data_IF_127909674409
#
_entry.id   IF_127909674409
#
_cell.length_a   1.000
_cell.length_b   1.000
_cell.length_c   1.000
_cell.angle_alpha   90.00
_cell.angle_beta   90.00
_cell.angle_gamma   90.00
#
_symmetry.space_group_name_H-M   'P 1'
#
loop_
_entity.id
_entity.type
_entity.pdbx_description
1 polymer ?
#
# COMPACT_ATOMS: atom_id res chain seq x y z
N UNK A 1 41.21 -2.10 -19.05
CA UNK A 1 41.49 -2.20 -17.28
C UNK A 1 40.11 -2.50 -16.97
N UNK A 2 39.26 -3.01 -16.72
CA UNK A 2 38.39 -3.06 -15.94
C UNK A 2 38.39 -3.14 -14.12
N UNK A 3 37.77 -1.57 -13.91
CA UNK A 3 38.52 -1.25 -12.64
C UNK A 3 37.40 -1.91 -12.19
N UNK A 4 37.21 -3.28 -11.56
CA UNK A 4 35.90 -4.19 -11.19
C UNK A 4 36.06 -3.89 -10.01
N UNK A 5 35.08 -2.71 -9.65
CA UNK A 5 34.85 -2.72 -7.55
C UNK A 5 33.48 -3.27 -7.60
N UNK A 6 33.74 -4.83 -7.17
CA UNK A 6 32.45 -5.38 -6.72
C UNK A 6 31.13 -5.01 -5.98
N UNK A 7 31.42 -3.82 -4.87
CA UNK A 7 30.49 -3.32 -4.27
C UNK A 7 29.77 -1.96 -4.98
N UNK A 8 30.67 -0.86 -5.94
CA UNK A 8 29.64 -0.36 -6.96
C UNK A 8 28.96 -1.49 -7.76
N UNK A 9 29.24 -2.82 -8.56
CA UNK A 9 28.32 -3.54 -9.05
C UNK A 9 26.99 -4.17 -8.20
N UNK A 10 27.49 -4.25 -6.73
CA UNK A 10 26.46 -4.84 -6.10
C UNK A 10 25.14 -4.07 -5.62
N UNK A 11 25.65 -2.73 -5.76
CA UNK A 11 25.02 -1.97 -5.39
C UNK A 11 23.91 -1.18 -6.86
N UNK A 12 24.80 -1.24 -7.72
CA UNK A 12 23.82 -1.18 -9.15
C UNK A 12 23.09 -2.34 -9.50
N UNK A 13 23.18 -3.13 -9.28
CA UNK A 13 22.24 -4.78 -9.08
C UNK A 13 21.15 -4.34 -7.92
N UNK A 14 21.11 -3.78 -7.10
CA UNK A 14 20.13 -3.78 -6.21
C UNK A 14 19.28 -2.73 -6.81
N UNK A 15 19.46 -1.58 -7.12
CA UNK A 15 19.19 -0.24 -7.78
C UNK A 15 18.47 -0.97 -8.98
N UNK A 16 19.24 -1.64 -10.06
CA UNK A 16 18.72 -2.04 -10.74
C UNK A 16 17.18 -2.74 -10.88
N UNK A 17 16.78 -3.55 -9.59
CA UNK A 17 15.96 -3.88 -9.30
C UNK A 17 14.44 -3.24 -8.78
N UNK A 18 14.95 -2.13 -8.41
CA UNK A 18 13.83 -1.12 -8.21
C UNK A 18 12.73 -0.73 -9.39
N UNK A 19 11.52 -0.56 -8.90
CA UNK A 19 10.35 0.07 -10.17
C UNK A 19 10.98 1.25 -10.98
N UNK A 20 11.21 0.85 -12.38
CA UNK A 20 11.52 1.95 -12.93
C UNK A 20 12.78 2.44 -13.43
N UNK A 21 13.20 1.67 -12.86
CA UNK A 21 15.09 1.53 -12.83
C UNK A 21 15.56 0.64 -13.61
N UNK A 22 15.98 0.81 -14.90
CA UNK A 22 16.88 0.02 -15.49
C UNK A 22 18.17 0.14 -15.32
N UNK A 23 18.98 -1.09 -15.46
CA UNK A 23 20.73 -1.18 -15.38
C UNK A 23 21.57 0.40 -15.33
N UNK A 24 21.55 0.83 -16.80
CA UNK A 24 21.60 2.28 -17.22
C UNK A 24 20.98 3.53 -16.69
N UNK A 25 20.10 3.84 -15.86
CA UNK A 25 20.06 4.74 -14.92
C UNK A 25 20.24 4.23 -13.47
N UNK A 26 20.34 3.31 -13.05
CA UNK A 26 20.76 2.78 -11.71
C UNK A 26 22.65 3.27 -12.12
N UNK A 27 23.17 2.89 -13.11
CA UNK A 27 24.68 3.46 -12.98
C UNK A 27 24.75 4.40 -13.16
N UNK A 28 24.01 5.52 -13.51
CA UNK A 28 23.97 6.91 -13.71
C UNK A 28 23.79 7.21 -12.23
N UNK A 29 22.94 6.58 -11.75
CA UNK A 29 22.55 7.40 -10.04
C UNK A 29 23.74 7.22 -9.01
N UNK A 30 24.49 5.55 -9.48
CA UNK A 30 25.58 5.29 -8.52
C UNK A 30 26.41 6.27 -8.37
N UNK A 31 27.55 6.57 -9.76
CA UNK A 31 28.37 7.35 -10.30
C UNK A 31 27.91 8.85 -9.57
N UNK A 32 26.59 9.33 -9.82
CA UNK A 32 26.61 10.79 -9.19
C UNK A 32 26.44 10.63 -7.06
N UNK A 33 26.15 9.14 -6.96
CA UNK A 33 26.47 9.04 -5.66
C UNK A 33 27.30 9.22 -4.93
N UNK A 34 28.51 8.37 -5.78
CA UNK A 34 29.73 8.44 -5.45
C UNK A 34 31.00 9.58 -5.33
N UNK A 35 30.33 10.43 -6.31
CA UNK A 35 31.04 11.66 -6.66
C UNK A 35 30.58 12.68 -5.69
N UNK A 36 29.82 12.16 -4.74
CA UNK A 36 29.57 13.35 -3.77
C UNK A 36 28.45 12.80 -2.42
N UNK A 37 29.90 11.56 -2.32
CA UNK A 37 29.57 10.82 -1.03
C UNK A 37 29.03 11.52 0.70
N UNK A 38 29.67 12.99 0.97
CA UNK A 38 29.44 12.96 2.37
C UNK A 38 28.09 13.85 2.43
N UNK A 39 27.32 14.42 1.37
CA UNK A 39 25.95 15.41 1.00
C UNK A 39 24.79 14.32 0.42
N UNK A 40 25.79 13.14 -0.37
CA UNK A 40 24.16 12.58 -0.91
C UNK A 40 24.39 10.81 -0.37
N UNK A 41 25.30 9.78 -0.13
CA UNK A 41 24.76 8.61 0.24
C UNK A 41 25.10 8.92 1.31
N UNK A 42 26.03 9.48 2.57
CA UNK A 42 25.94 9.16 4.07
C UNK A 42 24.30 9.53 4.77
N UNK A 43 23.78 10.49 4.28
CA UNK A 43 22.63 11.18 4.82
C UNK A 43 21.47 10.03 4.47
N UNK A 44 21.61 9.41 3.20
CA UNK A 44 20.53 8.31 2.33
C UNK A 44 20.97 7.35 3.41
N UNK A 45 21.83 6.91 3.26
CA UNK A 45 22.31 5.74 4.68
C UNK A 45 21.79 5.68 5.56
N UNK A 46 21.86 6.93 6.31
CA UNK A 46 21.34 7.05 7.93
C UNK A 46 20.17 6.89 7.36
N UNK A 47 19.25 7.45 6.93
CA UNK A 47 17.66 7.55 6.47
C UNK A 47 17.08 6.20 6.08
N UNK A 48 17.78 5.64 5.29
CA UNK A 48 17.32 4.21 5.08
C UNK A 48 17.55 3.18 6.16
N UNK A 49 18.69 3.08 7.30
CA UNK A 49 18.76 2.48 8.22
C UNK A 49 17.73 3.27 9.67
N UNK A 50 17.25 3.98 9.75
CA UNK A 50 16.06 5.00 10.52
C UNK A 50 14.74 3.67 10.20
N UNK A 51 14.49 4.10 9.06
CA UNK A 51 12.95 3.67 8.29
C UNK A 51 13.16 2.34 8.70
N UNK A 52 14.13 1.00 8.09
CA UNK A 52 14.48 0.02 8.70
C UNK A 52 14.01 -0.22 9.72
N UNK A 53 14.88 0.17 11.18
CA UNK A 53 15.24 -0.11 12.32
C UNK A 53 13.83 0.65 13.29
N UNK A 54 13.04 1.79 12.46
CA UNK A 54 12.28 2.13 13.55
C UNK A 54 10.85 2.09 12.79
N UNK A 55 10.49 1.93 11.54
CA UNK A 55 9.30 1.81 11.41
C UNK A 55 8.68 0.34 10.12
N UNK A 56 7.57 0.45 11.23
CA UNK A 56 6.98 -1.10 10.70
C UNK A 56 5.64 -0.95 10.40
N UNK A 57 4.89 -1.61 9.48
CA UNK A 57 3.24 -2.20 9.14
C UNK A 57 2.69 -2.32 10.61
N UNK A 58 1.44 -2.05 11.05
CA UNK A 58 0.77 -1.99 12.12
C UNK A 58 -0.32 -3.61 11.51
N UNK A 59 0.18 -4.75 12.20
CA UNK A 59 -1.24 -5.78 11.94
C UNK A 59 -2.34 -5.42 11.99
N UNK A 60 -2.72 -4.21 12.55
CA UNK A 60 -4.15 -4.43 12.96
C UNK A 60 -4.79 -3.10 11.43
N UNK A 61 -4.00 -2.68 11.21
CA UNK A 61 -5.02 -1.81 9.99
C UNK A 61 -4.05 -1.48 8.52
N UNK A 62 -2.83 -1.67 8.88
CA UNK A 62 -2.22 -1.67 7.61
C UNK A 62 -0.93 -0.47 7.30
N UNK A 63 -1.16 0.11 8.22
CA UNK A 63 -0.63 1.65 7.93
C UNK A 63 0.81 1.68 8.25
N UNK A 64 1.33 2.51 8.32
CA UNK A 64 3.45 2.52 9.03
C UNK A 64 2.80 3.17 10.57
N UNK A 65 3.89 2.35 10.69
CA UNK A 65 3.68 3.08 12.64
C UNK A 65 5.07 3.29 13.11
N UNK A 66 5.60 3.98 14.19
CA UNK A 66 6.62 3.79 14.35
C UNK A 66 7.12 2.46 15.42
N UNK A 67 7.74 2.07 15.61
CA UNK A 67 7.91 0.44 16.95
C UNK A 67 7.22 0.74 17.81
N UNK A 68 7.68 2.09 18.54
CA UNK A 68 7.44 2.44 20.12
C UNK A 68 6.35 3.06 20.15
N UNK A 69 5.59 3.17 19.20
CA UNK A 69 4.16 4.08 18.79
C UNK A 69 3.14 3.31 19.01
N UNK A 70 1.80 3.47 19.75
CA UNK A 70 0.83 2.85 19.01
C UNK A 70 0.11 3.27 18.06
N UNK A 71 -0.52 2.77 16.90
CA UNK A 71 -1.10 3.27 15.85
C UNK A 71 -2.13 4.19 15.76
N UNK A 72 -2.53 4.76 15.12
CA UNK A 72 -3.88 5.86 15.05
C UNK A 72 -5.06 5.21 14.74
N UNK A 73 -5.02 3.97 13.98
CA UNK A 73 -6.66 3.09 14.25
C UNK A 73 -6.75 2.21 15.96
N UNK A 74 -5.74 2.96 16.66
CA UNK A 74 -5.80 1.97 18.63
C UNK A 74 -6.59 3.20 19.14
N UNK A 75 -6.12 4.37 18.69
CA UNK A 75 -6.30 5.34 19.82
C UNK A 75 -7.72 6.26 19.32
N UNK A 76 -8.03 6.39 17.74
CA UNK A 76 -8.99 7.12 17.26
C UNK A 76 -10.32 6.16 16.93
N UNK A 77 -11.27 6.33 17.60
CA UNK A 77 -12.85 5.46 17.12
C UNK A 77 -13.90 6.55 17.13
N UNK A 78 -13.68 7.86 16.49
CA UNK A 78 -14.30 8.90 16.45
C UNK A 78 -15.54 9.06 14.84
N UNK A 79 -14.81 8.03 14.18
CA UNK A 79 -15.55 7.58 12.65
C UNK A 79 -16.52 6.18 12.97
N UNK A 80 -17.45 6.29 11.64
CA UNK A 80 -18.35 4.92 12.02
C UNK A 80 -17.91 4.86 10.34
N UNK A 81 -17.01 4.71 9.94
CA UNK A 81 -16.85 4.39 8.55
C UNK A 81 -15.68 4.04 8.05
N UNK A 82 -15.05 3.19 7.32
CA UNK A 82 -13.49 2.47 6.81
C UNK A 82 -13.62 2.60 5.66
N UNK A 83 -12.36 3.19 4.61
CA UNK A 83 -12.35 3.18 3.76
C UNK A 83 -10.82 1.82 3.49
N UNK A 84 -10.96 0.86 2.59
CA UNK A 84 -10.57 -0.19 2.61
C UNK A 84 -9.36 -0.29 1.38
N UNK A 85 -8.65 0.15 1.57
CA UNK A 85 -7.56 -0.31 -0.01
C UNK A 85 -6.32 -0.81 -0.33
N UNK A 86 -5.90 -1.51 -1.19
CA UNK A 86 -4.77 -2.39 -1.16
C UNK A 86 -3.64 -2.26 -0.72
N UNK A 87 -3.15 -0.87 -1.18
CA UNK A 87 -1.99 -0.48 -0.66
C UNK A 87 -1.82 0.90 -0.12
N UNK A 88 -0.85 1.09 0.42
CA UNK A 88 -0.34 2.71 1.24
C UNK A 88 -0.05 3.63 0.23
N UNK A 89 0.25 3.66 -0.95
CA UNK A 89 0.18 4.74 -2.06
C UNK A 89 -1.46 5.41 -2.38
N UNK A 90 -2.76 4.22 -2.49
CA UNK A 90 -3.85 4.52 -2.68
C UNK A 90 -4.65 5.17 -1.48
N UNK A 91 -4.13 4.87 -0.33
CA UNK A 91 -4.49 5.76 0.84
C UNK A 91 -3.95 7.01 0.99
N UNK A 92 -2.53 7.30 0.72
CA UNK A 92 -2.19 8.87 0.42
C UNK A 92 -2.72 9.53 -0.81
N UNK A 93 -3.16 8.76 -1.53
CA UNK A 93 -3.79 9.88 -2.85
C UNK A 93 -5.42 10.33 -2.33
N UNK A 94 -5.89 9.28 -1.64
CA UNK A 94 -7.23 9.83 -1.16
C UNK A 94 -6.94 10.81 0.57
N UNK A 95 -6.51 10.78 0.64
CA UNK A 95 -5.85 11.28 2.40
C UNK A 95 -5.60 12.30 1.74
N UNK A 96 -4.50 12.59 0.65
CA UNK A 96 -4.12 13.89 0.37
C UNK A 96 -5.29 15.08 -0.56
N UNK A 97 -6.49 14.18 -1.26
CA UNK A 97 -7.23 14.96 -1.49
C UNK A 97 -8.37 15.41 0.09
N UNK A 98 -8.25 15.16 1.19
CA UNK A 98 -9.17 15.77 2.06
C UNK A 98 -11.04 15.71 1.95
N UNK A 99 -11.16 14.83 1.09
CA UNK A 99 -12.07 14.34 0.77
C UNK A 99 -13.02 13.49 1.85
N UNK A 100 -12.22 12.53 1.96
CA UNK A 100 -12.96 11.42 3.01
C UNK A 100 -12.29 11.58 4.41
N UNK A 101 -13.42 11.63 5.26
CA UNK A 101 -13.28 11.68 6.66
C UNK A 101 -13.75 10.49 7.30
N UNK A 102 -12.89 9.70 7.87
CA UNK A 102 -13.27 8.40 7.83
C UNK A 102 -11.76 7.58 8.64
N UNK A 103 -12.05 5.97 8.82
CA UNK A 103 -10.85 4.91 9.14
C UNK A 103 -10.11 4.26 7.91
N UNK A 104 -9.13 4.27 7.65
CA UNK A 104 -8.27 3.51 6.60
C UNK A 104 -8.06 1.72 7.03
N UNK A 105 -8.29 1.26 6.16
CA UNK A 105 -7.69 0.02 6.23
C UNK A 105 -6.84 -1.19 5.17
N UNK A 106 -5.73 -0.69 5.03
CA UNK A 106 -4.45 -1.05 3.98
C UNK A 106 -4.72 -2.55 4.15
N UNK A 107 -4.60 -3.49 3.12
CA UNK A 107 -4.88 -4.60 2.87
C UNK A 107 -3.34 -5.58 2.71
N UNK A 108 -2.70 -4.60 1.89
CA UNK A 108 -0.73 -5.01 1.81
C UNK A 108 -1.17 -5.68 0.28
N UNK A 109 -2.32 -5.74 -0.92
CA UNK A 109 -2.12 -6.28 -1.79
C UNK A 109 -3.96 -6.60 -1.94
N UNK A 110 -3.50 -7.77 -3.16
CA UNK A 110 -5.02 -8.06 -3.90
C UNK A 110 -4.78 -9.59 -3.91
N UNK A 111 -6.01 -10.20 -4.12
CA UNK A 111 -5.97 -11.74 -3.92
C UNK A 111 -5.81 -12.27 -5.86
N UNK A 112 -4.78 -12.62 -5.58
CA UNK A 112 -4.29 -13.62 -7.05
C UNK A 112 -4.90 -14.54 -7.31
N UNK A 113 -5.28 -15.36 -8.06
CA UNK A 113 -6.24 -16.13 -8.30
C UNK A 113 -4.97 -17.80 -8.00
N UNK A 114 -3.90 -17.59 -8.37
CA UNK A 114 -2.43 -18.55 -8.63
C UNK A 114 -1.57 -18.65 -7.81
N UNK A 115 -1.76 -17.85 -6.37
CA UNK A 115 -1.27 -18.10 -5.35
C UNK A 115 -1.56 -17.84 -3.95
N UNK A 116 -1.42 -19.18 -3.52
CA UNK A 116 -2.60 -19.36 -1.80
C UNK A 116 -1.12 -18.76 -0.74
N UNK A 117 -0.26 -18.31 -1.39
CA UNK A 117 0.63 -17.47 -0.45
C UNK A 117 0.56 -16.23 0.05
N UNK A 118 -0.03 -15.27 -0.97
CA UNK A 118 -0.03 -13.87 -0.53
C UNK A 118 -2.03 -13.82 -0.29
N UNK A 119 -2.76 -14.81 0.38
CA UNK A 119 -3.51 -14.68 0.52
C UNK A 119 -3.63 -14.98 2.20
N UNK A 120 -2.69 -15.06 2.58
CA UNK A 120 -2.12 -15.24 4.01
C UNK A 120 -1.64 -14.00 4.44
N UNK A 121 -1.41 -13.18 3.48
CA UNK A 121 -0.61 -11.71 4.19
C UNK A 121 -1.88 -10.41 4.39
N UNK A 122 -2.93 -10.80 3.59
CA UNK A 122 -3.76 -10.13 3.72
C UNK A 122 -4.46 -9.73 4.63
N UNK A 123 -4.66 -8.39 5.17
CA UNK A 123 -4.90 -7.88 6.37
C UNK A 123 -6.47 -7.99 6.41
N UNK A 124 -7.13 -9.29 5.85
CA UNK A 124 -8.76 -9.11 6.03
C UNK A 124 -9.55 -9.45 7.07
N UNK A 125 -8.18 -10.66 7.68
CA UNK A 125 -8.69 -11.39 9.22
C UNK A 125 -8.66 -9.99 10.11
N UNK A 126 -8.28 -9.26 9.83
CA UNK A 126 -8.21 -7.95 11.01
C UNK A 126 -9.23 -7.02 10.45
N UNK A 127 -9.63 -6.61 9.13
CA UNK A 127 -10.61 -5.77 8.84
C UNK A 127 -11.49 -6.41 9.31
N UNK A 128 -12.13 -7.80 9.22
CA UNK A 128 -13.44 -7.85 10.08
C UNK A 128 -13.12 -7.91 11.47
N UNK A 129 -12.37 -8.08 12.26
CA UNK A 129 -12.11 -7.62 13.84
C UNK A 129 -12.49 -6.25 13.79
N UNK A 130 -11.96 -5.30 12.96
CA UNK A 130 -11.81 -3.71 13.50
C UNK A 130 -13.24 -3.44 12.86
N UNK A 131 -14.23 -3.98 12.04
CA UNK A 131 -15.20 -3.42 11.51
C UNK A 131 -16.55 -3.79 13.11
N UNK A 132 -16.16 -4.67 13.79
CA UNK A 132 -17.18 -5.35 14.95
C UNK A 132 -16.51 -4.29 15.78
N UNK A 133 -15.76 -4.49 16.28
CA UNK A 133 -15.01 -3.75 17.55
C UNK A 133 -15.75 -2.49 17.64
N UNK A 134 -15.26 -1.80 16.36
CA UNK A 134 -15.25 -0.22 16.36
C UNK A 134 -16.93 0.81 16.29
N UNK A 135 -17.85 -0.51 16.17
CA UNK A 135 -19.20 -0.52 15.26
C UNK A 135 -19.41 0.29 14.02
N UNK A 136 -18.71 -0.20 13.12
CA UNK A 136 -18.33 0.85 11.80
C UNK A 136 -19.92 0.28 11.38
N UNK A 137 -20.44 1.75 10.60
CA UNK A 137 -21.57 1.52 9.85
C UNK A 137 -21.74 1.26 8.00
N UNK A 138 -20.60 1.84 7.86
CA UNK A 138 -20.03 1.97 6.24
C UNK A 138 -18.62 1.02 5.99
N UNK A 139 -18.47 0.81 5.24
CA UNK A 139 -17.26 -0.19 4.43
C UNK A 139 -17.34 0.51 2.87
N UNK A 140 -16.12 1.16 2.70
CA UNK A 140 -16.22 1.64 1.60
C UNK A 140 -14.47 0.61 0.98
N UNK A 141 -14.98 0.01 0.08
CA UNK A 141 -13.82 -0.68 -0.69
C UNK A 141 -13.41 0.27 -1.60
N UNK A 142 -12.08 0.99 -1.95
CA UNK A 142 -11.67 1.28 -2.81
C UNK A 142 -9.97 0.62 -3.36
N UNK A 143 -10.82 -0.95 -4.29
CA UNK A 143 -9.61 -1.61 -4.91
C UNK A 143 -9.47 -1.07 -6.11
N UNK A 144 -8.58 -1.54 -7.03
CA UNK A 144 -8.42 -1.48 -8.23
C UNK A 144 -9.52 -2.07 -9.05
N UNK A 145 -9.51 -1.48 -10.59
CA UNK A 145 -10.45 -1.94 -11.66
C UNK A 145 -10.22 -3.21 -12.23
N UNK A 146 -9.24 -4.03 -11.51
CA UNK A 146 -8.55 -5.09 -12.20
C UNK A 146 -9.45 -6.39 -11.67
N UNK A 147 -9.19 -7.17 -12.30
CA UNK A 147 -9.80 -8.74 -12.18
C UNK A 147 -9.64 -8.76 -10.71
N UNK A 148 -8.18 -8.56 -10.27
CA UNK A 148 -7.77 -9.12 -8.74
C UNK A 148 -8.09 -8.51 -7.92
N UNK A 149 -8.39 -6.73 -8.24
CA UNK A 149 -8.99 -5.75 -7.30
C UNK A 149 -9.99 -5.96 -6.77
N UNK A 150 -11.40 -6.40 -8.21
CA UNK A 150 -12.37 -6.83 -8.08
C UNK A 150 -12.88 -8.16 -7.67
N UNK A 151 -12.36 -9.38 -7.58
CA UNK A 151 -12.05 -10.23 -6.55
C UNK A 151 -11.71 -10.21 -5.16
N UNK A 152 -11.08 -9.20 -4.94
CA UNK A 152 -10.75 -9.07 -3.57
C UNK A 152 -11.87 -8.40 -2.62
N UNK A 153 -12.44 -7.04 -3.63
CA UNK A 153 -13.91 -6.68 -3.35
C UNK A 153 -14.65 -7.74 -3.12
N UNK A 154 -15.19 -8.56 -4.19
CA UNK A 154 -16.15 -9.50 -3.99
C UNK A 154 -16.47 -10.64 -2.79
N UNK A 155 -14.72 -10.91 -2.40
CA UNK A 155 -14.53 -11.60 -1.24
C UNK A 155 -14.68 -11.25 0.03
N UNK A 156 -14.01 -9.70 0.22
CA UNK A 156 -14.77 -8.65 1.58
C UNK A 156 -16.00 -8.95 1.70
N UNK A 157 -16.79 -8.50 0.58
CA UNK A 157 -17.98 -8.46 0.36
C UNK A 157 -18.99 -9.74 1.07
N UNK A 158 -18.86 -10.77 0.28
CA UNK A 158 -19.22 -11.80 0.96
C UNK A 158 -19.06 -12.65 2.71
N UNK A 159 -17.49 -12.15 2.54
CA UNK A 159 -17.17 -12.04 4.26
C UNK A 159 -18.03 -11.42 5.37
N UNK A 160 -18.30 -10.19 4.79
CA UNK A 160 -18.95 -8.88 5.98
C UNK A 160 -20.98 -8.79 5.72
N UNK A 161 -20.92 -9.45 4.82
CA UNK A 161 -22.51 -9.50 4.18
C UNK A 161 -23.29 -10.05 5.08
N UNK A 162 -23.00 -10.77 6.45
CA UNK A 162 -24.44 -10.98 7.59
C UNK A 162 -24.28 -9.88 8.34
N UNK A 163 -23.08 -9.00 8.51
CA UNK A 163 -22.68 -7.91 9.69
C UNK A 163 -23.50 -6.73 8.65
N UNK A 164 -24.99 -6.42 9.18
CA UNK A 164 -25.92 -5.42 9.08
C UNK A 164 -25.16 -3.84 8.52
N UNK A 165 -24.28 -4.26 7.69
CA UNK A 165 -23.26 -2.88 7.38
C UNK A 165 -23.45 -2.46 6.05
N UNK A 166 -23.70 -1.07 5.83
CA UNK A 166 -23.60 -1.08 4.10
C UNK A 166 -22.13 -0.90 4.19
N UNK A 167 -22.44 -1.46 2.56
CA UNK A 167 -20.82 -1.59 1.83
C UNK A 167 -20.91 -0.68 0.47
N UNK A 168 -19.96 0.07 0.25
CA UNK A 168 -19.69 0.53 -0.68
C UNK A 168 -18.58 0.42 -1.96
N UNK A 169 -18.61 0.78 -2.72
CA UNK A 169 -17.75 0.92 -3.38
C UNK A 169 -17.40 2.42 -4.33
N UNK A 170 -15.76 2.44 -4.30
CA UNK A 170 -15.51 3.52 -5.35
C UNK A 170 -15.94 4.00 -6.80
N UNK A 171 -16.86 4.55 -7.50
CA UNK A 171 -17.33 4.62 -8.84
C UNK A 171 -15.92 4.33 -9.43
N UNK A 172 -15.99 3.60 -10.04
CA UNK A 172 -14.64 3.32 -11.61
C UNK A 172 -15.23 3.61 -12.40
N UNK A 173 -14.68 4.79 -12.82
CA UNK A 173 -15.34 5.50 -14.57
C UNK A 173 -16.31 5.29 -14.90
N UNK A 174 -16.05 5.23 -16.66
CA UNK A 174 -17.10 5.00 -17.49
C UNK A 174 -17.04 3.12 -17.34
N UNK A 175 -17.59 2.72 -17.17
CA UNK A 175 -18.07 0.52 -17.40
C UNK A 175 -17.44 0.85 -18.55
N UNK A 176 -16.06 -0.27 -19.01
CA UNK A 176 -15.59 -0.40 -20.41
C UNK A 176 -16.92 -1.39 -20.78
N UNK A 177 -16.96 -0.88 -22.59
CA UNK A 177 -17.90 -1.08 -23.02
C UNK A 177 -19.04 -0.39 -23.48
N UNK A 178 -19.51 1.12 -22.77
CA UNK A 178 -19.93 2.10 -22.81
C UNK A 178 -19.56 3.05 -24.46
N UNK A 179 -19.93 2.56 -25.70
CA UNK A 179 -19.88 3.11 -26.37
C UNK A 179 -20.51 4.28 -26.38
N UNK A 180 -19.60 5.82 -26.23
CA UNK A 180 -20.02 7.27 -26.36
C UNK A 180 -20.57 7.49 -27.67
N UNK A 181 -21.02 6.45 -29.04
CA UNK A 181 -21.11 6.77 -30.27
C UNK A 181 -22.55 6.54 -29.68
N UNK A 182 -23.80 6.70 -29.01
CA UNK A 182 -24.93 6.91 -29.35
C UNK A 182 -25.53 8.25 -28.60
N UNK A 183 -24.43 9.40 -28.84
CA UNK A 183 -25.40 10.45 -28.64
C UNK A 183 -25.74 11.38 -30.48
#
# INVERSE_FOLDING_TARGET
MDNDIPEIKELIRQFSKLPGLGPKSAKRIILKLINNKENMIKPLAKSLAQVYKKVVRCEDCGNLKLIDRICICSSDNSYDKICVVENLADMWVIESANIFKGHYHILGGTMNSNENYEQKNLLIKSLIKRIKKNNLKEVIIATSATVEGQTTAHYIEDTIKNDKIKITKLAQGLPVGLSLIHI
#
